data_IF_696425528430
#
_entry.id   IF_696425528430
#
_cell.length_a   1.000
_cell.length_b   1.000
_cell.length_c   1.000
_cell.angle_alpha   90.00
_cell.angle_beta   90.00
_cell.angle_gamma   90.00
#
_symmetry.space_group_name_H-M   'P 1'
#
loop_
_entity.id
_entity.type
_entity.pdbx_description
1 polymer ?
#
# COMPACT_ATOMS: atom_id res chain seq x y z
N UNK A 1 -64.22 -2.08 25.04
CA UNK A 1 -62.80 -1.87 25.41
C UNK A 1 -62.32 -1.91 26.75
N UNK A 2 -61.07 -3.33 26.74
CA UNK A 2 -60.67 -3.26 28.26
C UNK A 2 -60.03 -1.98 28.47
N UNK A 3 -59.74 -1.48 29.84
CA UNK A 3 -58.47 -0.33 29.88
C UNK A 3 -56.92 -1.00 29.38
N UNK A 4 -57.25 -2.28 30.16
CA UNK A 4 -56.46 -3.35 30.73
C UNK A 4 -55.04 -3.73 29.58
N UNK A 5 -56.04 -3.63 28.09
CA UNK A 5 -55.22 -4.05 26.82
C UNK A 5 -54.60 -3.11 26.13
N UNK A 6 -55.14 -1.44 26.78
CA UNK A 6 -54.76 -0.40 26.36
C UNK A 6 -53.09 -0.18 26.87
N UNK A 7 -53.04 -0.36 28.10
CA UNK A 7 -51.75 -0.57 29.06
C UNK A 7 -50.58 -1.21 28.80
N UNK A 8 -51.10 -2.16 28.27
CA UNK A 8 -49.90 -3.08 28.08
C UNK A 8 -49.19 -2.99 26.35
N UNK A 9 -50.73 -2.40 25.52
CA UNK A 9 -50.09 -2.60 24.06
C UNK A 9 -48.84 -0.66 24.39
N UNK A 10 -49.26 0.19 24.87
CA UNK A 10 -48.31 0.89 25.74
C UNK A 10 -47.07 1.06 25.72
N UNK A 11 -46.79 -0.59 27.05
CA UNK A 11 -45.75 -0.83 27.20
C UNK A 11 -44.49 -1.14 25.84
N UNK A 12 -45.61 -2.01 25.89
CA UNK A 12 -45.01 -2.78 24.04
C UNK A 12 -44.43 -1.96 23.26
N UNK A 13 -45.40 -0.97 22.71
CA UNK A 13 -44.37 0.35 22.04
C UNK A 13 -43.36 0.94 22.36
N UNK A 14 -43.40 1.35 23.63
CA UNK A 14 -42.25 2.16 24.19
C UNK A 14 -41.22 1.21 24.08
N UNK A 15 -41.10 0.05 24.15
CA UNK A 15 -39.84 -1.01 24.65
C UNK A 15 -39.65 -0.99 23.46
N UNK A 16 -40.42 -1.52 22.39
CA UNK A 16 -39.58 -1.68 20.63
C UNK A 16 -39.39 -0.05 20.47
N UNK A 17 -39.71 1.29 21.09
CA UNK A 17 -39.26 2.43 20.15
C UNK A 17 -38.17 2.76 21.10
N UNK A 18 -37.75 2.64 22.39
CA UNK A 18 -36.60 2.15 22.92
C UNK A 18 -35.27 1.27 22.65
N UNK A 19 -35.71 0.78 22.25
CA UNK A 19 -35.12 -0.46 21.26
C UNK A 19 -34.47 -0.24 20.21
N UNK A 20 -35.39 0.44 19.26
CA UNK A 20 -34.96 1.14 18.00
C UNK A 20 -33.86 2.00 17.63
N UNK A 21 -34.16 3.04 19.08
CA UNK A 21 -33.26 4.59 19.47
C UNK A 21 -31.72 3.73 19.67
N UNK A 22 -31.52 2.54 20.61
CA UNK A 22 -30.48 1.95 21.40
C UNK A 22 -29.71 1.46 19.98
N UNK A 23 -30.52 0.40 19.19
CA UNK A 23 -29.66 0.20 17.42
C UNK A 23 -29.44 1.39 16.87
N UNK A 24 -29.97 2.37 16.57
CA UNK A 24 -29.38 3.17 16.16
C UNK A 24 -28.28 3.95 16.91
N UNK A 25 -28.18 4.28 18.07
CA UNK A 25 -26.62 4.84 18.77
C UNK A 25 -26.14 3.93 18.35
N UNK A 26 -25.90 2.72 18.70
CA UNK A 26 -25.13 1.87 17.97
C UNK A 26 -24.52 1.69 16.91
N UNK A 27 -25.41 2.33 15.64
CA UNK A 27 -25.19 1.99 14.84
C UNK A 27 -23.99 3.29 13.87
N UNK A 28 -24.45 4.45 14.62
CA UNK A 28 -23.45 5.90 14.80
C UNK A 28 -22.72 5.65 15.15
N UNK A 29 -22.43 5.33 16.43
CA UNK A 29 -21.05 4.82 17.36
C UNK A 29 -20.39 3.88 16.49
N UNK A 30 -20.59 3.08 16.26
CA UNK A 30 -19.84 1.82 15.45
C UNK A 30 -19.32 2.26 13.77
N UNK A 31 -20.47 3.66 13.07
CA UNK A 31 -19.87 3.92 12.08
C UNK A 31 -18.68 5.13 12.11
N UNK A 32 -18.76 5.97 13.51
CA UNK A 32 -17.62 7.11 13.82
C UNK A 32 -16.69 6.46 14.02
N UNK A 33 -16.60 5.22 15.41
CA UNK A 33 -15.52 4.87 15.15
C UNK A 33 -14.74 3.72 13.32
N UNK A 34 -15.35 3.52 13.00
CA UNK A 34 -14.76 2.78 11.51
C UNK A 34 -14.22 4.11 10.50
N UNK A 35 -15.09 5.19 10.78
CA UNK A 35 -14.35 6.11 10.52
C UNK A 35 -13.37 7.08 11.01
N UNK A 36 -12.89 7.02 11.64
CA UNK A 36 -11.27 7.49 12.82
C UNK A 36 -10.62 5.90 12.76
N UNK A 37 -10.74 4.88 13.07
CA UNK A 37 -9.74 4.38 12.32
C UNK A 37 -9.50 4.03 11.12
N UNK A 38 -10.25 4.59 9.59
CA UNK A 38 -9.87 4.67 8.91
C UNK A 38 -9.17 5.87 8.23
N UNK A 39 -8.84 6.85 9.40
CA UNK A 39 -8.30 8.24 9.11
C UNK A 39 -6.81 8.10 9.65
N UNK A 40 -6.45 7.15 10.76
CA UNK A 40 -5.24 6.92 11.56
C UNK A 40 -4.09 6.01 10.48
N UNK A 41 -4.99 4.91 9.89
CA UNK A 41 -4.44 4.21 9.14
C UNK A 41 -3.65 4.77 7.55
N UNK A 42 -4.15 5.78 7.61
CA UNK A 42 -3.44 6.47 5.80
C UNK A 42 -2.14 7.09 5.93
N UNK A 43 -1.20 6.58 5.47
CA UNK A 43 -0.09 7.50 5.97
C UNK A 43 0.08 8.68 4.84
N UNK A 44 0.25 10.16 5.16
CA UNK A 44 0.49 10.97 5.24
C UNK A 44 1.59 10.96 3.69
N UNK A 45 0.98 10.91 2.50
CA UNK A 45 1.67 10.61 1.56
C UNK A 45 1.60 12.15 0.87
N UNK A 46 3.09 12.74 1.49
CA UNK A 46 3.16 14.20 1.10
C UNK A 46 3.81 14.15 -0.09
N UNK A 47 3.08 14.58 -0.85
CA UNK A 47 3.46 14.31 -2.54
C UNK A 47 4.21 15.86 -2.58
N UNK A 48 5.74 15.25 -2.91
CA UNK A 48 6.48 16.00 -2.92
C UNK A 48 6.31 16.27 -4.50
N UNK A 49 6.84 17.02 -5.56
CA UNK A 49 6.57 17.51 -6.34
C UNK A 49 7.82 17.23 -7.34
N UNK A 50 7.91 15.48 -7.91
CA UNK A 50 9.45 15.51 -8.43
C UNK A 50 9.72 16.71 -9.38
N UNK A 51 10.93 16.84 -9.17
CA UNK A 51 12.29 17.82 -10.26
C UNK A 51 12.12 17.18 -11.38
N UNK A 52 11.19 17.30 -12.28
CA UNK A 52 12.06 17.17 -14.06
C UNK A 52 13.14 18.17 -14.41
N UNK A 53 14.00 17.23 -14.64
CA UNK A 53 15.50 17.79 -15.17
C UNK A 53 15.21 17.56 -16.82
N UNK A 54 15.67 18.69 -17.36
CA UNK A 54 15.33 19.35 -18.94
C UNK A 54 16.44 18.52 -19.31
N UNK A 55 16.64 18.43 -20.57
CA UNK A 55 17.82 18.61 -21.69
C UNK A 55 18.47 19.54 -22.03
N UNK A 56 19.65 19.70 -21.96
CA UNK A 56 20.46 21.09 -21.84
C UNK A 56 20.80 22.11 -21.07
N UNK A 57 20.31 21.30 -20.25
CA UNK A 57 20.71 22.20 -18.41
C UNK A 57 21.84 21.69 -18.08
N UNK A 58 22.87 22.62 -16.97
CA UNK A 58 23.88 22.36 -16.77
C UNK A 58 23.71 22.48 -14.91
N UNK A 59 23.95 21.26 -14.15
CA UNK A 59 23.20 21.34 -13.21
C UNK A 59 24.52 20.25 -12.43
N UNK A 60 24.93 21.34 -11.43
CA UNK A 60 26.36 20.72 -10.80
C UNK A 60 27.40 20.67 -11.45
N UNK A 61 27.81 21.60 -12.30
CA UNK A 61 28.86 21.53 -13.42
C UNK A 61 28.70 20.34 -14.37
N UNK A 62 27.59 19.40 -14.40
CA UNK A 62 27.32 18.03 -15.44
C UNK A 62 26.34 19.02 -16.50
N UNK A 63 26.30 18.70 -17.53
CA UNK A 63 25.45 18.97 -18.58
C UNK A 63 24.22 18.08 -19.41
N UNK A 64 23.51 18.35 -19.39
CA UNK A 64 22.59 16.89 -19.67
C UNK A 64 22.28 16.84 -20.69
N UNK A 65 23.28 16.22 -21.33
CA UNK A 65 22.80 15.84 -23.14
C UNK A 65 22.08 14.12 -23.02
N UNK A 66 21.99 13.23 -22.27
CA UNK A 66 21.68 12.21 -22.50
C UNK A 66 21.23 11.31 -21.38
N UNK A 67 20.43 10.69 -21.69
CA UNK A 67 19.93 9.72 -20.23
C UNK A 67 20.86 9.31 -19.15
N UNK A 68 22.10 8.98 -19.32
CA UNK A 68 23.04 8.43 -18.73
C UNK A 68 23.46 9.88 -17.62
N UNK A 69 23.84 10.70 -18.56
CA UNK A 69 24.13 12.03 -18.08
C UNK A 69 23.19 12.73 -16.68
N UNK A 70 21.79 12.28 -17.25
CA UNK A 70 20.43 12.64 -16.54
C UNK A 70 20.32 11.92 -15.10
N UNK A 71 20.75 10.69 -15.30
CA UNK A 71 21.14 9.66 -14.04
C UNK A 71 22.17 9.69 -12.93
N UNK A 72 23.51 10.29 -13.78
CA UNK A 72 24.33 10.77 -13.19
C UNK A 72 23.77 11.69 -11.58
N UNK A 73 23.10 12.78 -12.84
CA UNK A 73 23.05 14.27 -12.00
C UNK A 73 21.60 13.63 -11.11
N UNK A 74 20.94 13.06 -11.40
CA UNK A 74 19.48 12.28 -10.27
C UNK A 74 20.38 11.92 -9.42
N UNK A 75 21.70 10.94 -8.95
CA UNK A 75 22.22 10.31 -8.18
C UNK A 75 22.99 11.59 -7.10
N UNK A 76 23.82 12.56 -8.12
CA UNK A 76 24.26 13.76 -7.24
C UNK A 76 23.14 14.49 -6.19
N UNK A 77 21.85 15.04 -7.12
CA UNK A 77 21.16 15.54 -6.21
C UNK A 77 20.16 14.85 -4.93
N UNK A 78 20.20 12.82 -5.14
CA UNK A 78 19.42 12.42 -4.09
C UNK A 78 20.39 12.48 -2.97
N UNK A 79 22.16 12.40 -3.36
CA UNK A 79 23.42 12.26 -2.38
C UNK A 79 23.12 13.72 -1.64
N UNK A 80 22.89 14.92 -1.83
CA UNK A 80 23.15 16.13 -1.43
C UNK A 80 21.68 16.61 -0.79
N UNK A 81 20.60 16.12 -1.26
CA UNK A 81 19.42 16.08 -0.43
C UNK A 81 19.23 15.06 0.77
N UNK A 82 20.07 13.69 0.55
CA UNK A 82 20.34 13.13 1.73
C UNK A 82 21.45 13.39 2.92
N UNK A 83 22.23 14.19 2.60
CA UNK A 83 23.70 15.12 3.57
C UNK A 83 22.70 15.84 4.17
N UNK A 84 21.40 16.78 3.39
CA UNK A 84 21.20 17.87 4.36
C UNK A 84 19.97 17.39 4.90
N UNK A 85 19.38 16.46 5.05
CA UNK A 85 18.48 16.03 5.97
C UNK A 85 19.08 15.24 7.34
N UNK A 86 19.96 14.43 6.79
CA UNK A 86 21.00 13.85 7.84
C UNK A 86 21.77 15.08 8.82
N UNK A 87 21.97 15.95 8.68
CA UNK A 87 21.85 17.45 9.76
C UNK A 87 20.94 17.90 10.40
N UNK A 88 19.79 18.00 9.43
CA UNK A 88 18.72 18.49 10.79
C UNK A 88 17.92 17.10 11.22
N UNK A 89 18.36 15.87 10.86
CA UNK A 89 18.27 14.92 11.72
C UNK A 89 19.63 14.00 12.78
N UNK A 90 19.64 15.12 13.67
CA UNK A 90 20.73 14.47 14.76
C UNK A 90 19.07 13.96 15.87
N UNK A 91 19.09 12.79 15.68
CA UNK A 91 18.34 12.23 17.01
C UNK A 91 19.24 11.49 17.57
N UNK A 92 19.65 11.21 18.85
CA UNK A 92 20.71 10.58 20.01
C UNK A 92 20.38 9.04 19.51
N UNK A 93 21.74 8.90 19.07
CA UNK A 93 21.81 7.49 19.15
C UNK A 93 21.09 6.56 19.62
N UNK A 94 20.46 5.72 18.89
CA UNK A 94 20.12 4.30 19.37
C UNK A 94 20.24 3.18 18.33
N UNK A 95 21.32 2.51 18.92
CA UNK A 95 22.26 1.28 18.55
C UNK A 95 21.25 0.42 18.33
N UNK A 96 21.01 0.01 17.12
CA UNK A 96 19.97 -1.74 16.84
C UNK A 96 20.64 -2.46 15.69
N UNK A 97 21.29 -3.30 16.06
CA UNK A 97 22.09 -4.27 15.73
C UNK A 97 21.22 -4.90 14.43
N UNK A 98 21.79 -5.32 13.64
CA UNK A 98 22.09 -6.45 12.67
C UNK A 98 20.90 -7.71 12.82
N UNK A 99 19.66 -7.70 11.85
CA UNK A 99 19.27 -8.70 12.13
C UNK A 99 19.38 -9.40 10.80
N UNK A 100 19.58 -10.94 10.46
CA UNK A 100 20.58 -11.54 9.52
C UNK A 100 19.74 -11.95 8.17
N UNK A 101 20.09 -11.76 6.98
CA UNK A 101 19.53 -12.15 5.87
C UNK A 101 18.97 -13.72 5.46
N UNK A 102 18.08 -13.57 5.84
CA UNK A 102 17.25 -15.17 5.50
C UNK A 102 17.24 -15.90 4.11
N UNK A 103 18.39 -16.54 3.81
CA UNK A 103 18.18 -17.37 2.22
C UNK A 103 17.17 -18.56 2.55
N UNK A 104 16.43 -17.92 1.88
CA UNK A 104 15.38 -18.96 1.56
C UNK A 104 14.17 -18.66 0.51
N UNK A 105 14.31 -17.73 -0.23
CA UNK A 105 13.31 -17.25 -1.47
C UNK A 105 13.63 -17.36 -2.99
N UNK A 106 15.28 -17.88 -2.98
CA UNK A 106 15.48 -18.24 -4.59
C UNK A 106 15.43 -19.12 -5.23
N UNK A 107 14.92 -20.37 -5.17
CA UNK A 107 14.93 -21.84 -5.55
C UNK A 107 13.61 -22.50 -5.94
N UNK A 108 12.31 -21.60 -5.61
CA UNK A 108 11.00 -21.72 -6.19
C UNK A 108 10.81 -20.82 -7.63
N UNK A 109 11.94 -20.30 -8.37
CA UNK A 109 11.20 -19.66 -9.86
C UNK A 109 12.32 -20.52 -11.15
N UNK A 110 13.52 -21.08 -10.73
CA UNK A 110 14.41 -22.06 -11.70
C UNK A 110 13.52 -22.79 -12.53
N UNK A 111 12.50 -23.91 -11.76
CA UNK A 111 11.80 -25.15 -12.25
C UNK A 111 10.37 -24.82 -13.40
N UNK A 112 9.69 -23.60 -13.69
CA UNK A 112 8.96 -23.11 -14.42
C UNK A 112 8.90 -22.95 -16.05
N UNK A 113 10.55 -22.33 -15.98
CA UNK A 113 11.08 -22.05 -17.33
C UNK A 113 11.43 -22.90 -18.23
N UNK A 114 11.74 -23.97 -17.64
CA UNK A 114 12.27 -25.29 -18.30
C UNK A 114 10.71 -26.66 -18.93
N UNK A 115 10.08 -26.38 -18.62
CA UNK A 115 9.16 -27.19 -18.26
C UNK A 115 7.72 -26.75 -19.61
N UNK A 116 8.15 -25.64 -20.08
CA UNK A 116 7.18 -24.55 -20.93
C UNK A 116 7.72 -25.00 -22.39
N UNK A 117 9.54 -25.08 -22.66
CA UNK A 117 10.07 -25.66 -23.78
C UNK A 117 10.33 -26.83 -23.90
N UNK A 118 9.41 -27.84 -23.79
CA UNK A 118 9.46 -29.41 -24.20
C UNK A 118 8.11 -29.57 -24.49
N UNK A 119 7.19 -28.63 -24.77
CA UNK A 119 5.62 -29.45 -24.69
C UNK A 119 5.50 -28.75 -26.71
N UNK A 120 6.00 -28.30 -27.42
CA UNK A 120 5.73 -28.46 -28.31
C UNK A 120 6.37 -28.91 -29.82
N UNK A 121 7.56 -29.83 -29.48
CA UNK A 121 7.61 -31.00 -30.63
C UNK A 121 7.80 -31.87 -30.79
N UNK A 122 6.20 -32.50 -29.90
CA UNK A 122 5.84 -33.93 -30.14
C UNK A 122 4.86 -34.08 -30.84
N UNK A 123 3.70 -33.42 -30.85
CA UNK A 123 2.95 -33.75 -31.60
C UNK A 123 2.99 -33.46 -33.08
N UNK A 124 4.00 -33.57 -33.95
CA UNK A 124 3.92 -33.49 -35.38
C UNK A 124 4.68 -34.64 -36.62
N UNK A 125 4.48 -35.58 -36.04
CA UNK A 125 4.85 -36.63 -36.89
C UNK A 125 3.90 -37.97 -36.51
N UNK A 126 2.80 -38.55 -37.26
CA UNK A 126 1.98 -39.42 -37.27
C UNK A 126 0.58 -38.99 -37.40
N UNK A 127 0.73 -39.06 -38.43
CA UNK A 127 -0.71 -38.67 -39.15
C UNK A 127 -0.73 -39.28 -40.96
N UNK A 128 -0.22 -40.25 -41.82
CA UNK A 128 -0.41 -40.47 -42.75
C UNK A 128 -0.22 -42.02 -42.82
N UNK A 129 -0.58 -43.05 -43.16
CA UNK A 129 -1.10 -44.78 -43.63
C UNK A 129 -2.53 -44.78 -43.72
N UNK A 130 -2.67 -44.70 -45.39
CA UNK A 130 -2.08 -45.34 -46.10
C UNK A 130 -3.26 -46.47 -45.76
#
# INVERSE_FOLDING_TARGET
MSKKNSLAQKRKRHEYDMRCEKEAAEKKQKASLKKAEKKIDKPLKKKTKSIRIRRGVKLRGIKVKDADSKKKVRKLLAQEQAMKMAIDEEPQMSSKKSKGISVKAATKRATKKDKVAKKTDSDAEGMVIG
#
